data_IF_945550288834
#
_entry.id   IF_945550288834
#
_cell.length_a   1.000
_cell.length_b   1.000
_cell.length_c   1.000
_cell.angle_alpha   90.00
_cell.angle_beta   90.00
_cell.angle_gamma   90.00
#
_symmetry.space_group_name_H-M   'P 1'
#
loop_
_entity.id
_entity.type
_entity.pdbx_description
1 polymer ?
#
# COMPACT_ATOMS: atom_id res chain seq x y z
N UNK A 1 -11.59 13.08 3.21
CA UNK A 1 -11.33 12.43 1.82
C UNK A 1 -12.21 13.32 0.39
N UNK A 2 -13.11 14.28 0.92
CA UNK A 2 -13.43 15.15 -0.46
C UNK A 2 -13.06 15.59 -0.75
N UNK A 3 -11.86 16.49 -0.74
CA UNK A 3 -10.93 17.62 -1.10
C UNK A 3 -9.89 16.69 -2.03
N UNK A 4 -9.51 15.63 -1.80
CA UNK A 4 -8.50 14.62 -2.17
C UNK A 4 -9.53 13.71 -3.45
N UNK A 5 -8.87 13.52 -4.15
CA UNK A 5 -9.72 12.57 -4.98
C UNK A 5 -9.17 11.47 -5.11
N UNK A 6 -9.45 10.28 -4.27
CA UNK A 6 -9.16 9.01 -3.46
C UNK A 6 -9.11 8.27 -4.39
N UNK A 7 -10.51 8.04 -5.23
CA UNK A 7 -10.72 7.24 -6.14
C UNK A 7 -9.63 7.51 -7.31
N UNK A 8 -9.40 8.56 -7.57
CA UNK A 8 -8.20 8.67 -8.88
C UNK A 8 -6.94 8.47 -8.35
N UNK A 9 -6.25 8.46 -7.17
CA UNK A 9 -5.52 8.00 -6.82
C UNK A 9 -5.03 6.70 -6.78
N UNK A 10 -6.21 6.04 -5.82
CA UNK A 10 -6.41 4.45 -5.93
C UNK A 10 -6.18 3.73 -7.07
N UNK A 11 -7.28 4.47 -8.59
CA UNK A 11 -6.71 3.98 -9.76
C UNK A 11 -5.46 4.22 -10.33
N UNK A 12 -4.91 4.91 -9.80
CA UNK A 12 -3.38 4.89 -10.29
C UNK A 12 -2.42 4.65 -9.60
N UNK A 13 -2.50 4.37 -8.68
CA UNK A 13 -1.45 2.82 -7.61
C UNK A 13 -1.61 1.94 -8.09
N UNK A 14 -3.15 1.71 -8.66
CA UNK A 14 -3.55 0.54 -8.71
C UNK A 14 -3.07 -0.48 -10.25
N UNK A 15 -3.33 0.85 -11.39
CA UNK A 15 -3.00 0.29 -12.32
C UNK A 15 -1.53 0.63 -12.71
N UNK A 16 -0.42 1.10 -11.61
CA UNK A 16 1.04 1.38 -11.52
C UNK A 16 1.70 -0.31 -11.48
N UNK A 17 1.04 -0.59 -10.04
CA UNK A 17 1.31 -1.87 -9.26
C UNK A 17 1.05 -2.90 -9.99
N UNK A 18 0.13 -3.24 -10.94
CA UNK A 18 -0.27 -4.37 -11.28
C UNK A 18 0.31 -4.54 -12.56
N UNK A 19 0.31 -3.43 -13.23
CA UNK A 19 1.12 -3.36 -14.86
C UNK A 19 2.87 -3.71 -14.43
N UNK A 20 3.08 -2.93 -13.45
CA UNK A 20 4.73 -3.20 -12.44
C UNK A 20 4.63 -4.82 -12.54
N UNK A 21 3.67 -5.85 -12.06
CA UNK A 21 3.97 -7.23 -12.27
C UNK A 21 3.49 -7.81 -12.96
N UNK A 22 3.01 -6.68 -14.53
CA UNK A 22 2.57 -7.52 -15.75
C UNK A 22 1.10 -8.24 -15.90
N UNK A 23 0.54 -7.97 -14.99
CA UNK A 23 -0.88 -8.01 -14.83
C UNK A 23 -1.82 -7.06 -15.14
N UNK A 24 -2.63 -7.41 -15.76
CA UNK A 24 -4.21 -6.51 -16.18
C UNK A 24 -4.83 -5.70 -15.77
N UNK A 25 -4.07 -4.78 -15.28
CA UNK A 25 -5.56 -4.07 -13.92
C UNK A 25 -6.85 -4.04 -14.60
N UNK A 26 -7.47 -4.20 -15.64
CA UNK A 26 -8.81 -4.47 -15.74
C UNK A 26 -9.23 -5.80 -15.21
N UNK A 27 -8.81 -6.81 -14.95
CA UNK A 27 -9.11 -8.21 -14.83
C UNK A 27 -9.33 -8.23 -13.36
N UNK A 28 -9.13 -7.32 -12.38
CA UNK A 28 -8.40 -7.33 -10.92
C UNK A 28 -9.48 -6.36 -10.49
N UNK A 29 -9.78 -6.41 -9.13
CA UNK A 29 -11.05 -5.42 -8.38
C UNK A 29 -10.04 -5.36 -7.20
N UNK A 30 -10.35 -3.93 -6.49
CA UNK A 30 -9.95 -3.75 -4.97
C UNK A 30 -11.27 -2.99 -4.57
N UNK A 31 -11.00 -3.04 -3.84
CA UNK A 31 -12.20 -2.51 -2.88
C UNK A 31 -11.34 -0.94 -2.03
N UNK A 32 -11.80 0.07 -1.98
CA UNK A 32 -11.18 0.92 -1.45
C UNK A 32 -12.02 1.76 -0.36
N UNK A 33 -11.99 2.07 0.60
CA UNK A 33 -12.51 3.39 1.93
C UNK A 33 -11.92 3.94 2.29
N UNK A 34 -12.00 5.07 2.34
CA UNK A 34 -11.52 6.78 2.88
C UNK A 34 -12.80 7.14 4.09
N UNK A 35 -11.94 6.62 5.05
CA UNK A 35 -12.60 7.10 6.22
C UNK A 35 -11.88 8.03 7.04
N UNK A 36 -12.26 8.54 8.13
CA UNK A 36 -11.70 9.39 9.34
C UNK A 36 -10.81 7.97 10.39
N UNK A 37 -10.28 8.77 11.56
CA UNK A 37 -9.66 8.02 12.38
C UNK A 37 -10.46 7.36 13.16
N UNK A 38 -11.87 7.80 13.20
CA UNK A 38 -12.33 7.04 14.88
C UNK A 38 -13.16 5.31 13.48
N UNK A 39 -13.01 5.74 12.38
CA UNK A 39 -13.78 4.75 11.43
C UNK A 39 -12.62 3.25 11.44
N UNK A 40 -11.42 4.01 11.44
CA UNK A 40 -10.25 3.31 11.07
C UNK A 40 -10.08 2.55 12.31
N UNK A 41 -10.08 3.21 13.13
CA UNK A 41 -10.12 2.67 14.95
C UNK A 41 -11.02 1.10 14.97
N UNK A 42 -12.65 1.53 14.58
CA UNK A 42 -13.16 0.10 14.78
C UNK A 42 -13.12 -0.38 13.75
N UNK A 43 -12.41 -0.45 12.57
CA UNK A 43 -12.35 -1.61 11.77
C UNK A 43 -11.42 -2.54 12.34
N UNK A 44 -10.16 -1.67 12.42
CA UNK A 44 -8.76 -2.40 13.15
C UNK A 44 -9.52 -3.22 14.08
N UNK A 45 -10.45 -2.37 15.15
CA UNK A 45 -10.66 -3.30 16.56
C UNK A 45 -11.19 -4.24 16.27
N UNK A 46 -12.13 -4.25 14.80
CA UNK A 46 -13.28 -5.78 14.73
C UNK A 46 -12.31 -7.02 14.01
N UNK A 47 -11.27 -6.05 13.26
CA UNK A 47 -10.70 -7.49 12.16
C UNK A 47 -9.36 -7.53 12.63
N UNK A 48 -8.82 -6.99 13.16
CA UNK A 48 -7.24 -7.20 14.08
C UNK A 48 -7.02 -6.63 15.41
N UNK A 49 -8.17 -6.92 15.95
CA UNK A 49 -8.30 -7.01 17.81
C UNK A 49 -7.24 -5.47 18.60
N UNK A 50 -7.12 -4.66 16.91
CA UNK A 50 -6.51 -3.23 17.76
C UNK A 50 -7.48 -1.88 18.11
N UNK A 51 -8.07 -1.58 18.75
CA UNK A 51 -8.76 -0.49 19.33
C UNK A 51 -8.19 1.31 18.91
N UNK A 52 -7.17 1.17 17.58
CA UNK A 52 -6.33 2.31 18.00
C UNK A 52 -6.14 2.34 16.17
N UNK A 53 -6.04 3.50 15.54
CA UNK A 53 -6.85 3.99 14.30
C UNK A 53 -4.98 3.75 13.37
N UNK A 54 -5.25 3.48 12.51
CA UNK A 54 -4.01 3.28 11.73
C UNK A 54 -4.20 4.26 10.72
N UNK A 55 -3.10 4.40 9.59
CA UNK A 55 -2.72 5.12 8.49
C UNK A 55 -3.55 4.11 7.48
N UNK A 56 -3.22 3.17 7.26
CA UNK A 56 -3.67 2.04 6.03
C UNK A 56 -4.32 0.60 7.01
N UNK A 57 -5.33 -0.17 6.29
CA UNK A 57 -5.69 -1.52 6.72
C UNK A 57 -6.10 -2.11 5.22
N UNK A 58 -5.26 -3.23 5.42
CA UNK A 58 -5.43 -4.14 4.00
C UNK A 58 -5.82 -5.31 4.17
N UNK A 59 -6.63 -6.46 3.64
CA UNK A 59 -7.49 -7.38 3.70
C UNK A 59 -7.44 -7.99 2.42
N UNK A 60 -6.42 -9.10 2.18
CA UNK A 60 -6.03 -9.78 1.38
C UNK A 60 -7.43 -10.96 1.16
N UNK A 61 -8.25 -10.89 -0.36
CA UNK A 61 -9.47 -11.73 -0.76
C UNK A 61 -8.34 -13.17 -0.66
N UNK A 62 -7.37 -13.66 -0.91
CA UNK A 62 -6.65 -14.59 -0.95
C UNK A 62 -4.87 -14.41 -0.76
N UNK A 63 -4.37 -15.81 0.20
CA UNK A 63 -3.53 -15.90 0.99
C UNK A 63 -2.51 -16.16 0.05
N UNK A 64 -1.50 -15.22 -0.48
CA UNK A 64 -0.83 -15.12 -2.17
C UNK A 64 1.36 -15.11 -1.24
N UNK A 65 0.94 -15.17 -0.14
CA UNK A 65 2.03 -15.10 1.07
C UNK A 65 3.44 -16.63 0.42
N UNK A 66 4.83 -15.94 0.56
CA UNK A 66 5.65 -17.13 -0.22
C UNK A 66 5.91 -17.77 1.74
N UNK A 67 6.62 -18.87 1.45
CA UNK A 67 6.66 -19.93 2.39
C UNK A 67 8.17 -19.54 3.22
N UNK A 68 8.87 -18.99 1.98
CA UNK A 68 10.73 -19.01 2.20
C UNK A 68 10.48 -17.25 2.20
N UNK A 69 11.63 -17.08 3.45
CA UNK A 69 11.08 -15.68 3.46
C UNK A 69 12.36 -14.90 2.30
N UNK A 70 12.12 -13.87 1.95
CA UNK A 70 12.46 -13.13 0.72
C UNK A 70 12.36 -13.53 -0.74
N UNK A 71 11.29 -14.71 -0.55
CA UNK A 71 10.65 -14.82 -1.89
C UNK A 71 9.91 -13.74 -2.30
N UNK A 72 9.73 -14.08 -3.64
CA UNK A 72 8.51 -12.96 -3.77
C UNK A 72 6.92 -13.88 -4.09
N UNK A 73 5.77 -13.55 -3.24
CA UNK A 73 4.91 -14.17 -3.46
C UNK A 73 4.10 -14.74 -4.92
N UNK A 74 3.23 -15.20 -4.78
CA UNK A 74 2.89 -16.50 -6.54
C UNK A 74 1.53 -15.25 -6.45
N UNK A 75 1.57 -14.75 -7.87
CA UNK A 75 0.67 -13.47 -8.19
C UNK A 75 -0.46 -14.33 -8.77
N UNK A 76 -1.67 -13.76 -8.41
CA UNK A 76 -2.70 -14.77 -9.35
C UNK A 76 -2.92 -14.35 -10.67
N UNK A 77 -3.48 -15.62 -11.11
CA UNK A 77 -3.86 -15.32 -12.48
C UNK A 77 -4.29 -15.05 -13.09
N UNK A 78 -5.03 -14.77 -14.27
CA UNK A 78 -6.39 -15.00 -15.10
C UNK A 78 -7.17 -16.30 -14.45
N UNK A 79 -8.46 -15.83 -14.58
CA UNK A 79 -9.51 -16.97 -13.99
C UNK A 79 -9.01 -17.48 -12.68
N UNK A 80 -8.20 -16.90 -12.08
CA UNK A 80 -8.31 -16.57 -10.42
C UNK A 80 -9.57 -15.74 -10.30
N UNK A 81 -10.37 -15.58 -8.72
CA UNK A 81 -11.07 -14.21 -8.26
C UNK A 81 -10.77 -12.91 -8.85
N UNK A 82 -11.29 -12.48 -9.25
CA UNK A 82 -10.78 -11.12 -10.02
C UNK A 82 -10.61 -10.05 -8.59
N UNK A 83 -11.23 -10.09 -7.58
CA UNK A 83 -11.23 -9.21 -5.98
C UNK A 83 -9.91 -9.66 -5.88
N UNK A 84 -8.93 -9.07 -5.16
CA UNK A 84 -7.73 -9.05 -4.57
C UNK A 84 -7.92 -8.50 -3.23
N UNK A 85 -8.97 -7.59 -2.85
CA UNK A 85 -9.15 -7.51 -1.45
C UNK A 85 -9.69 -6.32 -0.96
N UNK A 86 -9.69 -5.74 -0.29
CA UNK A 86 -9.69 -4.70 0.41
C UNK A 86 -8.68 -3.45 1.04
N UNK A 87 -8.77 -2.35 0.87
CA UNK A 87 -8.04 -1.29 1.55
C UNK A 87 -8.67 -0.05 2.29
N UNK A 88 -8.36 0.35 3.19
CA UNK A 88 -9.18 1.50 4.48
C UNK A 88 -7.86 2.21 4.48
N UNK A 89 -8.26 3.78 4.15
CA UNK A 89 -7.30 4.92 4.88
C UNK A 89 -7.92 5.12 6.10
N UNK A 90 -7.17 6.25 6.83
CA UNK A 90 -7.68 6.99 7.62
C UNK A 90 -7.06 8.90 7.82
N UNK A 91 -7.88 9.57 7.16
CA UNK A 91 -7.74 10.78 6.62
C UNK A 91 -6.56 11.72 7.32
N UNK A 92 -7.08 11.95 8.84
CA UNK A 92 -5.97 12.45 9.59
C UNK A 92 -5.21 11.50 9.73
N UNK A 93 -4.99 10.61 9.82
CA UNK A 93 -3.32 9.51 10.34
C UNK A 93 -2.52 9.95 9.10
N UNK A 94 -3.08 10.05 7.98
CA UNK A 94 -2.57 10.23 6.86
C UNK A 94 -1.74 11.67 6.70
N UNK A 95 -3.01 12.43 7.00
CA UNK A 95 -2.38 13.70 6.54
C UNK A 95 -1.49 14.10 8.06
N UNK A 96 -1.82 13.82 8.81
CA UNK A 96 -0.64 14.17 10.25
C UNK A 96 1.01 13.61 9.65
N UNK A 97 0.85 12.54 9.07
CA UNK A 97 1.98 11.67 8.65
C UNK A 97 2.59 12.12 7.45
N UNK A 98 2.01 12.97 6.55
CA UNK A 98 2.21 13.57 5.94
C UNK A 98 2.86 14.74 6.47
N UNK A 99 2.48 15.64 6.58
CA UNK A 99 2.81 17.10 7.56
C UNK A 99 4.34 16.68 8.16
N UNK A 100 3.83 16.01 9.05
CA UNK A 100 5.59 15.56 9.89
C UNK A 100 6.48 14.85 9.28
N UNK A 101 6.52 14.51 7.73
CA UNK A 101 7.51 14.60 7.02
C UNK A 101 8.11 14.88 5.73
N UNK A 102 6.52 16.37 5.79
CA UNK A 102 7.08 17.35 4.66
C UNK A 102 6.50 16.73 3.40
N UNK A 103 5.33 15.63 3.43
CA UNK A 103 5.41 15.31 1.67
C UNK A 103 3.92 15.82 1.48
N UNK A 104 3.82 16.00 0.00
CA UNK A 104 2.71 16.12 -0.30
C UNK A 104 1.26 14.73 0.19
N UNK A 105 0.21 15.87 0.39
CA UNK A 105 -0.40 14.42 1.21
C UNK A 105 -0.93 13.44 -0.17
N UNK A 106 -1.22 13.70 -1.28
CA UNK A 106 -1.36 12.82 -2.56
C UNK A 106 0.04 12.24 -3.11
N UNK A 107 1.37 12.16 -2.47
CA UNK A 107 1.97 11.27 -2.77
C UNK A 107 2.15 10.81 -1.51
N UNK A 108 1.88 10.98 -0.15
CA UNK A 108 2.05 9.95 0.72
C UNK A 108 0.97 8.73 0.55
N UNK A 109 -0.77 9.85 0.27
CA UNK A 109 -1.24 8.57 -0.29
C UNK A 109 -1.07 7.33 -1.31
N UNK A 110 -0.39 7.98 -2.03
CA UNK A 110 -0.42 6.78 -3.28
C UNK A 110 0.90 5.63 -2.89
N UNK A 111 1.58 6.31 -1.76
CA UNK A 111 2.41 5.50 -1.09
C UNK A 111 1.94 4.46 -0.28
N UNK A 112 0.82 5.08 0.43
CA UNK A 112 -0.06 3.81 1.47
C UNK A 112 -0.69 3.05 0.04
N UNK A 113 -1.10 3.72 -0.77
CA UNK A 113 -2.11 2.52 -1.35
C UNK A 113 -1.30 1.75 -2.14
N UNK A 114 0.19 2.40 -2.94
CA UNK A 114 0.92 1.11 -3.46
C UNK A 114 0.92 0.01 -2.37
N UNK A 115 1.79 -0.05 -0.92
CA UNK A 115 2.38 -0.43 -0.12
C UNK A 115 0.97 -1.78 0.26
N UNK A 116 -0.32 -1.06 0.18
CA UNK A 116 -1.63 -2.14 0.96
C UNK A 116 -1.65 -2.84 -0.38
N UNK A 117 -1.49 -2.53 -1.69
CA UNK A 117 -1.83 -3.31 -3.07
C UNK A 117 -0.69 -4.40 -2.79
N UNK A 118 0.50 -4.17 -2.56
CA UNK A 118 1.45 -5.48 -2.33
C UNK A 118 1.26 -6.24 -1.07
N UNK A 119 0.90 -5.79 -0.34
CA UNK A 119 0.06 -6.46 0.90
C UNK A 119 -1.09 -7.40 0.46
N UNK A 120 -2.11 -7.09 -0.78
CA UNK A 120 -2.93 -8.04 -1.17
C UNK A 120 -2.57 -8.55 -1.96
N UNK A 121 -1.63 -8.38 -2.52
CA UNK A 121 -0.96 -9.84 -3.07
C UNK A 121 0.47 -10.56 -2.68
N UNK A 122 0.02 -10.11 -1.66
CA UNK A 122 1.15 -11.78 -0.89
C UNK A 122 2.60 -11.09 0.11
N UNK A 123 2.84 -9.64 -0.39
CA UNK A 123 4.09 -8.97 0.15
C UNK A 123 3.92 -8.93 1.44
N UNK A 124 4.97 -9.18 2.58
CA UNK A 124 4.52 -8.69 3.86
C UNK A 124 5.95 -8.14 4.66
N UNK A 125 5.92 -7.61 5.49
CA UNK A 125 7.13 -7.10 6.36
C UNK A 125 7.55 -7.45 7.51
N UNK A 126 7.12 -8.52 7.71
CA UNK A 126 7.69 -9.22 9.27
C UNK A 126 8.94 -9.63 9.21
N UNK A 127 9.71 -10.20 8.50
CA UNK A 127 10.69 -10.48 8.56
C UNK A 127 11.57 -9.22 7.44
N UNK A 128 13.13 -9.27 8.12
CA UNK A 128 13.87 -8.37 7.31
C UNK A 128 14.14 -8.53 5.80
N UNK A 129 14.24 -9.88 5.51
CA UNK A 129 14.19 -10.26 3.87
C UNK A 129 12.91 -9.83 3.08
N UNK A 130 11.80 -9.90 3.73
CA UNK A 130 10.56 -10.05 2.61
C UNK A 130 10.18 -8.44 2.88
N UNK A 131 10.91 -7.79 4.34
CA UNK A 131 10.78 -6.15 4.58
C UNK A 131 11.39 -5.71 2.82
N UNK A 132 12.56 -5.99 3.19
CA UNK A 132 13.77 -5.52 1.41
C UNK A 132 12.66 -5.93 0.33
N UNK A 133 12.24 -7.05 -0.17
CA UNK A 133 11.44 -6.99 -1.14
C UNK A 133 10.32 -6.33 -1.34
N UNK A 134 9.77 -6.04 -0.04
CA UNK A 134 8.61 -5.32 -0.28
C UNK A 134 8.64 -3.86 -0.74
N UNK A 135 9.59 -3.39 0.42
CA UNK A 135 10.68 -1.90 -0.14
C UNK A 135 10.98 -1.70 -1.43
N UNK A 136 11.77 -2.70 -2.02
CA UNK A 136 12.08 -2.32 -3.57
C UNK A 136 11.35 -2.21 -4.05
N UNK A 137 10.07 -3.37 -4.17
CA UNK A 137 8.91 -2.74 -5.25
C UNK A 137 8.28 -1.81 -4.69
N UNK A 138 7.96 -1.46 -4.14
CA UNK A 138 7.65 0.11 -3.34
C UNK A 138 8.13 1.48 -4.38
N UNK A 139 9.48 1.45 -3.82
CA UNK A 139 10.55 2.35 -4.39
C UNK A 139 10.36 2.11 -6.03
N UNK A 140 10.54 0.94 -6.36
CA UNK A 140 10.24 0.94 -8.18
C UNK A 140 8.95 1.42 -8.22
N UNK A 141 8.02 0.96 -8.01
CA UNK A 141 6.71 1.64 -8.69
C UNK A 141 6.47 2.93 -7.89
N UNK A 142 6.78 3.57 -7.07
CA UNK A 142 6.27 5.17 -6.70
C UNK A 142 7.63 6.10 -8.06
N UNK A 143 8.55 5.60 -8.29
CA UNK A 143 9.23 6.08 -8.88
C UNK A 143 8.64 6.17 -10.36
N UNK A 144 7.99 5.38 -10.73
CA UNK A 144 6.90 5.15 -12.07
C UNK A 144 5.77 6.57 -11.78
N UNK A 145 5.54 6.48 -10.65
CA UNK A 145 4.37 7.48 -10.18
C UNK A 145 4.50 8.79 -9.92
N UNK A 146 5.94 9.11 -10.21
CA UNK A 146 6.94 10.35 -9.68
C UNK A 146 6.63 10.87 -8.67
N UNK A 147 6.83 9.53 -7.59
CA UNK A 147 6.80 9.99 -6.15
C UNK A 147 7.92 9.62 -5.52
N UNK A 148 8.94 10.61 -4.58
CA UNK A 148 10.03 10.30 -4.33
C UNK A 148 10.43 8.96 -3.43
N UNK A 149 11.34 8.33 -3.68
CA UNK A 149 11.80 7.28 -2.31
C UNK A 149 11.46 8.14 -0.79
N UNK A 150 10.40 6.56 -0.19
CA UNK A 150 9.93 7.34 1.29
C UNK A 150 10.61 6.81 1.83
N UNK A 151 11.60 6.02 1.41
CA UNK A 151 12.54 5.49 2.59
C UNK A 151 14.20 6.40 2.66
N UNK A 152 13.96 7.55 1.92
CA UNK A 152 15.18 8.14 2.05
C UNK A 152 14.95 9.59 2.45
N UNK A 153 15.52 10.37 3.10
CA UNK A 153 15.62 11.32 3.64
C UNK A 153 15.71 12.52 2.27
N UNK A 154 15.19 13.52 2.60
CA UNK A 154 15.45 14.41 1.71
C UNK A 154 16.71 15.10 1.11
N UNK A 155 17.53 15.27 2.54
CA UNK A 155 19.05 15.52 3.07
C UNK A 155 19.72 14.97 3.04
N UNK A 156 19.64 13.32 2.39
CA UNK A 156 20.95 11.79 2.81
C UNK A 156 20.76 12.02 0.95
N UNK A 157 22.13 11.20 0.86
CA UNK A 157 22.47 10.70 -0.15
C UNK A 157 21.85 9.46 -0.91
N UNK A 158 21.36 9.21 -2.28
CA UNK A 158 21.04 8.26 -2.55
C UNK A 158 20.71 6.59 -2.00
N UNK A 159 21.45 6.49 -1.13
CA UNK A 159 22.46 5.48 -1.59
C UNK A 159 21.80 4.78 -0.20
N UNK A 160 20.96 5.18 0.99
CA UNK A 160 20.79 4.66 2.66
C UNK A 160 18.74 4.85 2.67
N UNK A 161 18.32 3.26 2.31
CA UNK A 161 17.37 2.97 2.58
C UNK A 161 16.85 2.85 4.05
N UNK A 162 16.06 3.70 4.77
CA UNK A 162 15.70 3.41 6.19
C UNK A 162 14.75 2.75 6.52
N UNK A 163 14.27 2.26 7.43
CA UNK A 163 12.65 1.50 7.58
C UNK A 163 11.72 2.13 8.41
#
# INVERSE_FOLDING_TARGET
WEQENLTGLAQRAEQATLTYFGLNPAEFEISVLGGNDARLAELNASFRDKPSATNVLSWPALDSSGDIPGARPVLPKIGDAPELGDIALAYETCQREAEAAKLVLSDHVLHLFVHGILHLLGYDHVNEQDAMVMERSEIEILSILGVTNPYTDPGDLPAKVER
#
